data_IF_001936477331
#
_entry.id   IF_001936477331
#
_cell.length_a   1.000
_cell.length_b   1.000
_cell.length_c   1.000
_cell.angle_alpha   90.00
_cell.angle_beta   90.00
_cell.angle_gamma   90.00
#
_symmetry.space_group_name_H-M   'P 1'
#
loop_
_entity.id
_entity.type
_entity.pdbx_description
1 polymer ?
#
# COMPACT_ATOMS: atom_id res chain seq x y z
N UNK A 1 23.86 12.51 -7.27
CA UNK A 1 22.69 13.56 -6.88
C UNK A 1 23.05 14.90 -7.02
N UNK A 2 22.81 15.85 -7.58
CA UNK A 2 23.18 17.15 -7.63
C UNK A 2 21.83 17.79 -6.80
N UNK A 3 22.56 19.25 -6.13
CA UNK A 3 22.41 20.26 -5.27
C UNK A 3 20.60 20.22 -5.80
N UNK A 4 18.87 20.33 -4.74
CA UNK A 4 18.00 20.48 -5.38
C UNK A 4 17.48 21.87 -4.62
N UNK A 5 16.92 22.58 -5.33
CA UNK A 5 16.46 23.69 -4.30
C UNK A 5 14.44 23.45 -4.56
N UNK A 6 14.12 22.74 -3.76
CA UNK A 6 12.40 23.16 -3.86
C UNK A 6 11.49 24.46 -4.15
N UNK A 7 10.85 24.81 -4.00
CA UNK A 7 9.57 25.88 -4.74
C UNK A 7 9.07 26.68 -3.22
N UNK A 8 9.35 26.22 -1.97
CA UNK A 8 9.42 26.65 -0.79
C UNK A 8 10.74 27.17 -0.26
N UNK A 9 11.82 27.02 -0.91
CA UNK A 9 13.51 27.37 -0.84
C UNK A 9 13.79 26.37 0.06
N UNK A 10 13.47 25.14 0.19
CA UNK A 10 14.75 23.84 0.74
C UNK A 10 15.39 23.73 -0.05
N UNK A 11 16.40 23.22 0.68
CA UNK A 11 17.73 23.00 0.00
C UNK A 11 17.71 21.40 0.48
N UNK A 12 18.39 20.49 -0.64
CA UNK A 12 19.36 19.67 -0.57
C UNK A 12 20.12 19.55 -0.97
N UNK A 13 21.50 19.23 0.02
CA UNK A 13 23.00 19.50 -0.81
C UNK A 13 23.43 18.12 -1.54
N UNK A 14 24.03 18.35 -2.68
CA UNK A 14 25.13 16.85 -3.08
C UNK A 14 25.25 16.05 -1.99
N UNK A 15 25.01 15.12 -2.46
CA UNK A 15 25.24 13.72 -1.41
C UNK A 15 24.34 13.15 -0.06
N UNK A 16 23.07 14.28 -0.46
CA UNK A 16 22.29 14.64 0.86
C UNK A 16 21.32 12.52 0.12
N UNK A 17 21.47 11.40 1.14
CA UNK A 17 20.39 10.37 0.83
C UNK A 17 18.61 10.84 1.04
N UNK A 18 17.87 11.11 -0.01
CA UNK A 18 16.89 10.94 0.39
C UNK A 18 15.72 9.68 0.57
N UNK A 19 14.79 9.48 1.21
CA UNK A 19 14.21 8.28 1.56
C UNK A 19 12.44 8.33 1.71
N UNK A 20 11.51 8.12 1.34
CA UNK A 20 10.06 8.07 1.05
C UNK A 20 9.65 7.49 2.49
N UNK A 21 8.74 8.31 3.28
CA UNK A 21 7.93 7.94 4.38
C UNK A 21 6.63 7.17 3.87
N UNK A 22 6.80 6.27 3.21
CA UNK A 22 5.89 5.25 2.88
C UNK A 22 4.73 4.73 4.34
N UNK A 23 6.00 3.86 5.51
CA UNK A 23 4.96 3.83 6.47
C UNK A 23 3.83 5.04 7.36
N UNK A 24 4.78 5.78 7.09
CA UNK A 24 3.79 7.05 7.70
C UNK A 24 2.80 7.71 6.82
N UNK A 25 3.11 7.97 5.76
CA UNK A 25 1.87 8.42 4.62
C UNK A 25 0.84 7.04 4.68
N UNK A 26 1.23 5.50 4.57
CA UNK A 26 -0.03 4.40 5.02
C UNK A 26 -0.82 4.65 6.01
N UNK A 27 -0.17 5.20 7.09
CA UNK A 27 -0.68 5.27 8.39
C UNK A 27 -1.24 6.60 8.81
N UNK A 28 -0.99 7.69 7.83
CA UNK A 28 -1.79 9.11 8.30
C UNK A 28 -3.18 9.19 8.23
N UNK A 29 -3.86 9.86 9.09
CA UNK A 29 -5.30 9.90 9.56
C UNK A 29 -5.88 10.85 8.39
N UNK A 30 -4.97 11.81 7.43
CA UNK A 30 -4.93 12.84 6.52
C UNK A 30 -5.23 11.82 5.83
N UNK A 31 -4.85 10.52 5.17
CA UNK A 31 -4.97 10.07 4.08
C UNK A 31 -6.22 8.82 4.22
N UNK A 32 -6.08 8.00 5.53
CA UNK A 32 -7.33 7.35 5.56
C UNK A 32 -7.70 7.17 7.18
N UNK A 33 -9.07 7.54 7.20
CA UNK A 33 -9.66 7.19 8.54
C UNK A 33 -9.23 5.94 8.79
N UNK A 34 -9.03 5.61 10.69
CA UNK A 34 -8.41 4.66 11.52
C UNK A 34 -7.67 4.29 10.65
N UNK A 35 -6.32 4.84 10.23
CA UNK A 35 -5.21 3.98 9.21
C UNK A 35 -4.79 3.01 9.99
N UNK A 36 -4.74 2.74 11.54
CA UNK A 36 -4.17 1.88 12.03
C UNK A 36 -4.38 0.59 12.33
N UNK A 37 -5.65 0.93 11.55
CA UNK A 37 -6.53 -0.36 11.67
C UNK A 37 -6.66 -1.39 10.16
N UNK A 38 -6.90 -2.14 10.39
CA UNK A 38 -7.04 -3.37 9.30
C UNK A 38 -8.70 -2.91 8.94
N UNK A 39 -8.91 -2.65 7.86
CA UNK A 39 -9.55 -2.69 7.24
C UNK A 39 -9.75 -3.59 5.96
N UNK A 40 -10.62 -4.35 5.36
CA UNK A 40 -10.45 -4.91 4.17
C UNK A 40 -11.75 -4.50 3.12
N UNK A 41 -12.31 -3.70 3.33
CA UNK A 41 -13.21 -2.81 2.46
C UNK A 41 -12.59 -1.54 2.82
N UNK A 42 -11.71 -0.94 2.97
CA UNK A 42 -11.44 0.39 2.91
C UNK A 42 -11.29 1.04 0.92
N UNK A 43 -10.30 -0.14 0.67
CA UNK A 43 -10.29 0.21 -0.52
C UNK A 43 -11.41 0.39 -1.87
N UNK A 44 -12.26 -0.69 -1.42
CA UNK A 44 -13.32 -0.58 -2.19
C UNK A 44 -14.25 0.15 -2.22
N UNK A 45 -14.26 0.88 -1.29
CA UNK A 45 -15.26 2.30 -0.41
C UNK A 45 -14.59 3.51 -0.95
N UNK A 46 -13.46 3.78 -1.14
CA UNK A 46 -12.53 4.85 -1.85
C UNK A 46 -12.48 4.55 -3.08
N UNK A 47 -13.19 3.40 -3.68
CA UNK A 47 -13.38 3.24 -5.47
C UNK A 47 -14.70 3.94 -6.06
N UNK A 48 -15.17 2.76 -4.75
CA UNK A 48 -17.47 3.62 -5.01
C UNK A 48 -17.44 4.91 -4.93
N UNK A 49 -16.62 5.67 -4.34
CA UNK A 49 -16.64 6.98 -4.14
C UNK A 49 -16.07 7.96 -4.96
N UNK A 50 -14.84 7.64 -5.38
CA UNK A 50 -14.03 7.95 -6.43
C UNK A 50 -15.00 7.60 -8.09
N UNK A 51 -15.50 6.60 -8.27
CA UNK A 51 -16.53 6.61 -9.22
C UNK A 51 -17.50 7.34 -9.51
N UNK A 52 -18.38 7.75 -7.92
CA UNK A 52 -19.50 8.52 -7.99
C UNK A 52 -18.88 9.67 -8.49
N UNK A 53 -18.02 10.42 -8.46
CA UNK A 53 -17.54 11.82 -8.63
C UNK A 53 -17.15 11.87 -10.20
N UNK A 54 -18.10 12.73 -10.80
CA UNK A 54 -18.30 13.34 -12.10
C UNK A 54 -16.77 13.80 -12.67
N UNK A 55 -16.02 13.27 -13.86
CA UNK A 55 -14.56 13.36 -14.42
C UNK A 55 -14.36 15.15 -14.41
N UNK A 56 -15.25 15.84 -14.51
CA UNK A 56 -15.36 17.15 -14.31
C UNK A 56 -14.63 18.25 -13.48
N UNK A 57 -14.43 17.49 -12.21
CA UNK A 57 -14.38 18.29 -10.91
C UNK A 57 -12.60 18.22 -10.10
N UNK A 58 -11.70 17.19 -11.46
CA UNK A 58 -10.61 16.74 -10.96
C UNK A 58 -9.73 17.72 -11.96
N UNK A 59 -8.43 17.88 -11.12
CA UNK A 59 -7.44 18.75 -11.85
C UNK A 59 -6.74 17.63 -12.45
N UNK A 60 -6.99 17.21 -13.51
CA UNK A 60 -5.60 15.91 -13.77
C UNK A 60 -4.39 16.35 -14.28
N UNK A 61 -3.93 17.69 -13.97
CA UNK A 61 -2.50 18.21 -13.67
C UNK A 61 -1.91 17.74 -12.65
N UNK A 62 -2.30 16.69 -12.03
CA UNK A 62 -1.64 16.43 -10.90
C UNK A 62 -1.79 15.17 -10.27
N UNK A 63 -2.61 14.64 -11.40
CA UNK A 63 -2.96 13.37 -11.54
C UNK A 63 -3.87 12.65 -10.60
N UNK A 64 -4.27 13.38 -9.62
CA UNK A 64 -4.73 12.79 -8.39
C UNK A 64 -6.03 12.33 -7.90
N UNK A 65 -6.86 12.88 -9.35
CA UNK A 65 -8.32 11.84 -9.30
C UNK A 65 -8.36 10.37 -10.11
N UNK A 66 -9.35 9.77 -9.38
CA UNK A 66 -9.88 8.22 -10.35
C UNK A 66 -10.05 6.95 -9.34
N UNK A 67 -10.79 6.39 -9.75
CA UNK A 67 -10.76 5.20 -9.36
C UNK A 67 -9.09 4.11 -9.20
N UNK A 68 -8.30 4.34 -9.98
CA UNK A 68 -7.03 3.71 -10.55
C UNK A 68 -6.48 3.64 -9.53
N UNK A 69 -6.37 5.43 -8.82
CA UNK A 69 -5.03 5.31 -7.54
C UNK A 69 -5.45 4.32 -6.33
N UNK A 70 -6.91 4.05 -6.35
CA UNK A 70 -6.91 2.74 -5.09
C UNK A 70 -7.01 1.35 -5.71
N UNK A 71 -7.20 1.15 -6.20
CA UNK A 71 -6.50 -0.38 -7.28
C UNK A 71 -4.87 -0.65 -6.50
N UNK A 72 -4.62 -2.03 -6.14
CA UNK A 72 -3.31 -2.61 -5.65
C UNK A 72 -2.10 -1.85 -6.12
N UNK A 73 -2.37 -2.04 -7.90
CA UNK A 73 -1.34 -1.45 -8.95
C UNK A 73 -1.50 -0.41 -9.07
N UNK A 74 -1.73 0.38 -8.50
CA UNK A 74 -1.81 2.09 -8.42
C UNK A 74 -1.19 2.77 -7.64
N UNK A 75 -0.34 3.72 -8.32
CA UNK A 75 1.25 4.21 -8.07
C UNK A 75 0.54 5.75 -7.70
N UNK A 76 -0.39 5.75 -6.66
CA UNK A 76 -0.43 7.42 -6.14
C UNK A 76 0.42 7.92 -5.16
N UNK A 77 0.44 9.03 -4.90
CA UNK A 77 1.44 9.43 -3.35
C UNK A 77 0.97 9.22 -1.98
N UNK A 78 -0.37 9.06 -1.97
CA UNK A 78 -1.35 8.57 -1.10
C UNK A 78 -1.05 7.25 -0.47
N UNK A 79 -0.64 6.38 -1.47
CA UNK A 79 -0.66 4.97 -1.11
C UNK A 79 0.35 4.10 -2.77
N UNK A 80 1.78 3.97 -1.80
CA UNK A 80 3.22 3.52 -1.95
C UNK A 80 3.57 2.26 -1.71
N UNK A 81 2.52 0.93 -2.33
CA UNK A 81 3.07 -0.18 -1.89
C UNK A 81 4.46 -0.62 -3.24
N UNK A 82 4.41 0.20 -3.95
CA UNK A 82 5.33 -0.37 -5.56
C UNK A 82 6.39 0.96 -5.76
N UNK A 83 6.13 2.19 -5.07
CA UNK A 83 6.84 2.86 -5.33
C UNK A 83 5.91 4.04 -6.02
N UNK A 84 6.47 5.33 -6.87
CA UNK A 84 5.67 6.10 -7.65
C UNK A 84 7.03 6.76 -8.55
N UNK A 85 6.53 7.43 -10.00
CA UNK A 85 6.70 7.65 -11.13
C UNK A 85 7.92 7.36 -11.64
N UNK A 86 9.04 7.65 -12.39
CA UNK A 86 9.99 6.93 -13.40
C UNK A 86 10.33 5.55 -12.53
N UNK A 87 10.58 5.56 -11.77
CA UNK A 87 10.72 4.54 -10.47
C UNK A 87 9.67 3.60 -9.88
N UNK A 88 8.36 3.60 -10.25
CA UNK A 88 7.40 2.87 -10.04
C UNK A 88 8.18 1.35 -10.39
N UNK A 89 7.29 0.59 -9.50
CA UNK A 89 8.15 -0.96 -9.77
C UNK A 89 7.76 -1.65 -10.86
N UNK A 90 8.14 -1.84 -11.53
CA UNK A 90 7.35 -2.67 -13.31
C UNK A 90 7.03 -4.00 -12.84
N UNK A 91 7.05 -4.71 -11.60
CA UNK A 91 6.59 -6.46 -11.24
C UNK A 91 5.90 -6.10 -10.59
N UNK A 92 4.67 -4.78 -10.10
CA UNK A 92 3.31 -4.59 -9.71
C UNK A 92 2.42 -5.48 -9.90
N UNK A 93 1.77 -5.25 -11.47
CA UNK A 93 1.37 -6.15 -12.19
C UNK A 93 1.34 -7.89 -11.61
N UNK A 94 2.37 -7.97 -11.74
CA UNK A 94 2.55 -9.42 -11.88
C UNK A 94 2.02 -9.88 -10.48
N UNK A 95 3.09 -9.43 -9.59
CA UNK A 95 3.02 -9.41 -7.59
C UNK A 95 1.69 -8.98 -7.83
N UNK A 96 0.67 -8.50 -8.19
CA UNK A 96 -1.18 -8.67 -7.73
C UNK A 96 -1.34 -9.71 -8.48
N UNK A 97 -1.22 -10.08 -9.33
CA UNK A 97 -1.86 -11.16 -10.00
C UNK A 97 -1.06 -12.60 -9.25
N UNK A 98 0.03 -12.78 -8.81
CA UNK A 98 0.18 -13.86 -7.75
C UNK A 98 -0.71 -13.70 -6.85
N UNK A 99 -0.34 -12.53 -5.87
CA UNK A 99 -0.79 -12.48 -4.32
C UNK A 99 -2.42 -12.90 -4.70
N UNK A 100 -3.24 -12.46 -5.62
CA UNK A 100 -4.69 -12.42 -5.74
C UNK A 100 -4.83 -14.19 -6.38
N UNK A 101 -3.83 -14.78 -6.86
CA UNK A 101 -4.12 -16.16 -6.65
C UNK A 101 -3.83 -17.25 -5.99
N UNK A 102 -2.78 -16.56 -5.39
CA UNK A 102 -2.32 -17.56 -3.79
C UNK A 102 -3.74 -17.17 -3.12
N UNK A 103 -4.46 -15.94 -2.85
CA UNK A 103 -5.60 -15.33 -1.81
C UNK A 103 -6.75 -16.53 -2.32
N UNK A 104 -7.09 -16.12 -3.50
CA UNK A 104 -8.13 -17.26 -4.40
C UNK A 104 -8.02 -18.78 -3.67
N UNK A 105 -6.95 -18.99 -4.43
CA UNK A 105 -6.19 -21.21 -3.72
C UNK A 105 -6.83 -20.89 -2.21
N UNK A 106 -6.50 -20.08 -1.32
CA UNK A 106 -6.53 -20.51 0.08
C UNK A 106 -8.08 -20.01 0.57
N UNK A 107 -8.27 -19.29 0.06
CA UNK A 107 -9.71 -18.92 0.19
C UNK A 107 -11.11 -20.43 -0.09
N UNK A 108 -10.78 -20.90 -1.27
CA UNK A 108 -11.29 -21.61 -1.71
C UNK A 108 -11.41 -23.12 -1.32
N UNK A 109 -9.89 -23.48 -0.59
CA UNK A 109 -9.77 -24.62 -0.77
C UNK A 109 -9.10 -24.97 1.25
N UNK A 110 -8.63 -23.83 2.05
CA UNK A 110 -8.55 -23.83 3.14
C UNK A 110 -9.97 -23.03 4.11
N UNK A 111 -9.87 -23.68 5.38
CA UNK A 111 -10.23 -22.50 6.73
C UNK A 111 -8.71 -22.07 6.90
N UNK A 112 -9.12 -21.10 7.54
CA UNK A 112 -7.24 -20.53 7.99
C UNK A 112 -7.78 -19.60 9.49
N UNK A 113 -7.00 -19.95 10.69
CA UNK A 113 -6.83 -19.12 11.90
C UNK A 113 -5.11 -18.95 12.28
N UNK A 114 -5.67 -18.27 13.23
CA UNK A 114 -4.25 -18.16 14.05
C UNK A 114 -4.19 -19.30 15.25
N UNK A 115 -2.85 -19.54 15.36
CA UNK A 115 -2.62 -20.63 16.84
C UNK A 115 -3.33 -19.80 17.71
N UNK A 116 -2.64 -18.99 17.72
CA UNK A 116 -3.33 -17.69 19.03
C UNK A 116 -4.04 -16.77 18.12
N UNK A 117 -5.46 -16.60 18.49
CA UNK A 117 -6.62 -15.89 18.04
C UNK A 117 -6.51 -14.29 18.52
N UNK A 118 -6.61 -13.51 17.87
CA UNK A 118 -6.63 -11.94 18.07
C UNK A 118 -5.17 -11.42 17.99
N UNK A 119 -4.18 -12.26 17.89
CA UNK A 119 -2.74 -11.94 17.88
C UNK A 119 -1.78 -11.83 17.04
N UNK A 120 -1.70 -10.56 16.57
CA UNK A 120 -1.11 -10.06 15.33
C UNK A 120 0.61 -10.33 15.53
N UNK A 121 1.13 -10.85 14.69
CA UNK A 121 2.76 -10.73 15.29
C UNK A 121 3.35 -9.29 15.33
N UNK A 122 4.34 -9.10 15.88
CA UNK A 122 4.80 -7.63 15.91
C UNK A 122 5.60 -7.67 14.06
N UNK A 123 5.59 -6.64 13.74
CA UNK A 123 6.24 -6.51 12.87
C UNK A 123 8.08 -6.01 13.32
N UNK A 124 8.79 -6.63 11.86
CA UNK A 124 10.22 -6.71 12.63
C UNK A 124 11.00 -5.89 11.19
N UNK A 125 11.81 -5.35 11.35
CA UNK A 125 12.39 -4.43 10.73
C UNK A 125 14.03 -5.08 10.18
N UNK A 126 14.41 -4.93 9.19
CA UNK A 126 15.57 -5.26 8.56
C UNK A 126 15.86 -4.51 6.90
N UNK A 127 16.89 -3.20 7.56
CA UNK A 127 16.45 -1.94 7.32
C UNK A 127 15.24 -1.66 6.39
N UNK A 128 14.97 -0.98 5.33
CA UNK A 128 13.79 -0.55 5.21
C UNK A 128 12.84 -1.29 4.85
N UNK A 129 12.84 -3.05 5.09
CA UNK A 129 11.65 -4.05 5.22
C UNK A 129 11.44 -4.41 6.12
N UNK A 130 10.28 -4.09 6.21
CA UNK A 130 9.41 -4.66 7.28
C UNK A 130 8.23 -6.05 7.34
N UNK A 131 8.67 -6.94 8.06
CA UNK A 131 8.48 -8.30 7.79
C UNK A 131 7.75 -8.60 9.15
N UNK A 132 6.75 -9.72 8.54
CA UNK A 132 5.83 -10.43 9.84
C UNK A 132 7.04 -10.88 10.64
N UNK A 133 6.96 -10.85 12.04
CA UNK A 133 7.78 -11.39 12.92
C UNK A 133 7.97 -13.24 12.64
N UNK A 134 8.76 -13.63 13.06
CA UNK A 134 9.07 -14.86 12.09
C UNK A 134 8.29 -16.38 13.25
N UNK A 135 7.88 -16.16 14.57
CA UNK A 135 7.32 -17.26 15.52
C UNK A 135 5.41 -17.18 15.68
N UNK A 136 4.95 -16.53 14.56
CA UNK A 136 3.57 -16.52 13.88
C UNK A 136 3.13 -18.00 13.11
N UNK A 137 2.49 -18.80 14.28
CA UNK A 137 1.97 -19.99 13.77
C UNK A 137 0.74 -19.51 13.27
N UNK A 138 0.69 -20.11 11.61
CA UNK A 138 -1.19 -20.08 10.74
C UNK A 138 -1.44 -21.32 10.94
N UNK A 139 -2.75 -21.58 11.25
CA UNK A 139 -3.26 -23.17 11.09
C UNK A 139 -4.40 -23.06 9.91
N UNK A 140 -3.99 -24.26 8.74
CA UNK A 140 -4.96 -24.63 8.00
C UNK A 140 -5.55 -25.86 7.78
N UNK A 141 -6.24 -25.53 7.62
CA UNK A 141 -7.60 -26.74 7.14
C UNK A 141 -8.18 -27.00 5.98
N UNK A 142 -7.71 -27.92 5.47
CA UNK A 142 -8.61 -28.24 3.51
C UNK A 142 -9.19 -28.18 4.33
N UNK A 143 -10.76 -28.01 2.59
CA UNK A 143 -11.78 -27.75 2.62
C UNK A 143 -12.38 -29.19 2.11
N UNK A 144 -13.51 -29.84 1.85
CA UNK A 144 -14.10 -30.73 0.81
C UNK A 144 -13.98 -30.20 -0.55
#
# INVERSE_FOLDING_TARGET
MRTYTFRDGTVIPEGTTVAVAQTATHRDEAYYQNASDFDAFRFLRLRETAAGKQREDVDDAQGEGGDWRHRLTGTGLGFLPFGGGRHACPGRFFAALELKCMMAYVLLRYDVKMADEGIRPRDQWFGPLCIPGGHANVLFRRRA
#
